data_IF_709714081760
#
_entry.id   IF_709714081760
#
_cell.length_a   1.000
_cell.length_b   1.000
_cell.length_c   1.000
_cell.angle_alpha   90.00
_cell.angle_beta   90.00
_cell.angle_gamma   90.00
#
_symmetry.space_group_name_H-M   'P 1'
#
loop_
_entity.id
_entity.type
_entity.pdbx_description
1 polymer ?
#
# COMPACT_ATOMS: atom_id res chain seq x y z
N UNK A 1 14.39 -9.13 -3.08
CA UNK A 1 14.11 -8.65 -1.86
C UNK A 1 12.53 -8.26 -2.06
N UNK A 2 11.95 -8.18 -0.95
CA UNK A 2 10.23 -7.67 -1.02
C UNK A 2 10.19 -6.48 -1.43
N UNK A 3 9.07 -5.70 -2.28
CA UNK A 3 9.05 -4.35 -2.20
C UNK A 3 7.44 -4.42 -2.43
N UNK A 4 6.63 -4.08 -1.55
CA UNK A 4 5.29 -3.49 -1.89
C UNK A 4 5.38 -2.01 -2.10
N UNK A 5 5.25 -1.60 -3.07
CA UNK A 5 4.50 -0.17 -3.68
C UNK A 5 3.55 -1.16 -5.14
N UNK A 6 3.43 -2.24 -5.38
CA UNK A 6 2.21 -2.85 -6.02
C UNK A 6 1.30 -4.01 -5.92
N UNK A 7 0.03 -4.09 -5.78
CA UNK A 7 -0.57 -5.58 -5.31
C UNK A 7 -0.52 -6.71 -6.83
N UNK A 8 0.45 -6.08 -7.77
CA UNK A 8 1.14 -7.06 -8.65
C UNK A 8 1.85 -8.40 -8.06
N UNK A 9 2.38 -7.85 -7.65
CA UNK A 9 3.98 -8.95 -6.48
C UNK A 9 3.32 -9.43 -5.92
N UNK A 10 1.60 -9.31 -4.87
CA UNK A 10 1.52 -9.99 -4.40
C UNK A 10 0.64 -11.25 -4.75
N UNK A 11 0.45 -12.64 -4.32
CA UNK A 11 -0.34 -13.79 -5.03
C UNK A 11 -1.26 -13.66 -3.65
N UNK A 12 -2.53 -14.75 -3.86
CA UNK A 12 -3.42 -14.54 -2.92
C UNK A 12 -3.26 -15.41 -1.69
N UNK A 13 -2.27 -16.18 -1.13
CA UNK A 13 -1.50 -16.09 -0.14
C UNK A 13 -1.12 -15.22 0.60
N UNK A 14 -0.36 -14.80 -0.03
CA UNK A 14 0.13 -13.42 0.62
C UNK A 14 -0.95 -12.14 1.41
N UNK A 15 -1.91 -12.03 0.40
CA UNK A 15 -2.87 -11.07 0.76
C UNK A 15 -3.84 -11.59 2.12
N UNK A 16 -4.15 -13.25 1.84
CA UNK A 16 -4.64 -13.70 3.21
C UNK A 16 -3.78 -13.65 4.45
N UNK A 17 -2.57 -14.17 4.03
CA UNK A 17 -1.59 -13.76 5.19
C UNK A 17 -1.81 -12.42 6.18
N UNK A 18 -1.23 -11.26 5.01
CA UNK A 18 -1.39 -10.12 5.26
C UNK A 18 -2.89 -9.79 6.22
N UNK A 19 -3.65 -10.14 5.33
CA UNK A 19 -5.46 -9.62 6.47
C UNK A 19 -5.50 -10.60 7.94
N UNK A 20 -4.57 -11.71 8.21
CA UNK A 20 -4.69 -12.81 9.27
C UNK A 20 -3.84 -11.60 10.17
N UNK A 21 -2.62 -11.36 9.53
CA UNK A 21 -1.81 -10.29 10.53
C UNK A 21 -2.13 -9.02 10.99
N UNK A 22 -3.22 -8.76 10.03
CA UNK A 22 -3.96 -7.15 10.23
C UNK A 22 -5.01 -7.32 11.29
N UNK A 23 -5.65 -8.49 11.62
CA UNK A 23 -7.05 -9.16 12.22
C UNK A 23 -5.93 -9.30 13.58
N UNK A 24 -4.65 -10.18 13.37
CA UNK A 24 -4.28 -10.19 14.66
C UNK A 24 -3.71 -8.39 15.33
N UNK A 25 -3.25 -8.00 14.54
CA UNK A 25 -2.72 -6.62 15.29
C UNK A 25 -3.84 -5.41 15.42
N UNK A 26 -5.40 -5.64 15.10
CA UNK A 26 -6.50 -4.78 15.06
C UNK A 26 -7.14 -5.61 16.32
N UNK A 27 -6.73 -6.90 16.87
CA UNK A 27 -7.31 -7.61 17.96
C UNK A 27 -6.19 -7.04 19.51
N UNK A 28 -4.92 -7.20 19.48
CA UNK A 28 -4.06 -6.70 20.15
C UNK A 28 -4.39 -4.81 20.14
N UNK A 29 -4.87 -4.34 19.69
CA UNK A 29 -4.71 -3.26 19.80
C UNK A 29 -3.83 -2.25 19.37
N UNK A 30 -2.60 -2.72 18.54
CA UNK A 30 -1.22 -2.25 18.22
C UNK A 30 -0.28 -2.04 19.44
N UNK A 31 -0.42 -3.08 20.71
CA UNK A 31 0.48 -2.98 21.87
C UNK A 31 2.07 -3.92 21.10
N UNK A 32 2.95 -2.92 20.50
CA UNK A 32 4.22 -4.44 21.08
C UNK A 32 4.74 -4.82 22.15
N UNK A 33 4.89 -5.88 22.16
CA UNK A 33 5.71 -6.40 23.60
C UNK A 33 7.14 -6.59 23.16
N UNK A 34 7.40 -6.15 21.56
CA UNK A 34 9.08 -6.68 21.00
C UNK A 34 9.53 -5.41 21.13
N UNK A 35 10.87 -6.00 21.81
CA UNK A 35 11.73 -4.33 21.58
C UNK A 35 12.10 -3.42 20.04
N UNK A 36 12.13 -2.48 20.22
CA UNK A 36 12.59 -1.81 19.04
C UNK A 36 13.47 -2.07 18.55
N UNK A 37 13.77 -2.90 18.23
CA UNK A 37 15.19 -3.26 17.49
C UNK A 37 15.43 -3.23 15.80
N UNK A 38 15.13 -2.78 15.19
CA UNK A 38 14.40 -2.62 13.68
C UNK A 38 14.78 -1.10 13.37
N UNK A 39 15.35 -0.77 12.45
CA UNK A 39 15.62 0.75 11.78
C UNK A 39 14.48 0.67 10.67
N UNK A 40 14.02 1.71 10.95
CA UNK A 40 13.21 1.80 9.30
C UNK A 40 13.27 3.33 9.15
N UNK A 41 13.98 3.86 7.50
CA UNK A 41 14.13 5.36 7.37
C UNK A 41 12.67 5.43 6.86
N UNK A 42 12.32 7.02 7.11
CA UNK A 42 11.39 6.89 6.78
C UNK A 42 11.12 8.61 5.49
N UNK A 43 11.67 8.34 4.38
CA UNK A 43 11.61 9.81 3.74
C UNK A 43 10.17 10.39 2.94
N UNK A 44 9.78 11.46 4.05
CA UNK A 44 8.35 12.14 3.11
C UNK A 44 8.71 13.22 2.96
N UNK A 45 7.62 13.31 1.44
CA UNK A 45 8.03 14.71 0.50
C UNK A 45 6.54 15.88 0.76
N UNK A 46 5.87 15.20 2.21
CA UNK A 46 4.67 15.83 2.02
C UNK A 46 3.28 15.37 1.87
N UNK A 47 3.51 13.82 1.63
CA UNK A 47 2.01 13.15 1.77
C UNK A 47 1.03 13.36 3.18
N UNK A 48 -0.20 12.64 2.99
CA UNK A 48 -1.27 12.56 4.06
C UNK A 48 -0.81 12.80 4.83
N UNK A 49 -0.68 13.25 6.29
CA UNK A 49 -0.38 13.29 7.40
C UNK A 49 -1.10 11.99 8.41
N UNK A 50 -2.00 11.95 8.13
CA UNK A 50 -2.47 10.44 8.58
C UNK A 50 -2.23 9.27 8.33
N UNK A 51 -1.82 9.51 7.02
CA UNK A 51 -1.46 8.01 6.62
C UNK A 51 0.06 7.90 7.10
N UNK A 52 1.17 9.04 7.25
CA UNK A 52 2.21 8.97 7.70
C UNK A 52 2.09 8.95 9.45
N UNK A 53 1.15 9.44 10.19
CA UNK A 53 0.69 8.83 10.77
C UNK A 53 0.30 7.58 11.59
N UNK A 54 -0.57 7.01 10.41
CA UNK A 54 -0.71 5.41 10.78
C UNK A 54 0.50 4.60 10.24
N UNK A 55 1.13 4.90 9.33
CA UNK A 55 2.89 4.29 9.16
C UNK A 55 3.92 4.36 10.28
N UNK A 56 3.63 5.36 10.98
CA UNK A 56 4.35 5.17 12.58
C UNK A 56 3.97 4.11 13.09
N UNK A 57 3.05 4.36 13.92
CA UNK A 57 2.31 4.13 14.68
C UNK A 57 2.20 2.30 14.48
N UNK A 58 1.58 1.73 13.01
CA UNK A 58 2.00 0.33 12.44
C UNK A 58 3.38 0.40 12.50
N UNK A 59 4.84 0.84 12.15
CA UNK A 59 5.78 0.44 12.23
C UNK A 59 6.41 -0.02 13.74
N UNK A 60 6.34 1.01 14.79
CA UNK A 60 6.41 1.14 15.99
C UNK A 60 5.71 -0.36 16.91
N UNK A 61 4.40 -0.69 16.28
CA UNK A 61 3.64 -1.39 16.71
C UNK A 61 4.89 -3.19 16.06
N UNK A 62 4.82 -3.25 15.03
CA UNK A 62 5.96 -3.91 14.79
C UNK A 62 7.49 -4.13 15.37
N UNK A 63 7.56 -2.86 16.20
CA UNK A 63 8.86 -3.37 16.52
C UNK A 63 9.90 -2.49 15.70
N UNK A 64 9.93 -1.76 15.10
CA UNK A 64 10.49 -0.61 14.37
C UNK A 64 10.53 0.67 14.82
N UNK A 65 11.81 1.50 15.21
CA UNK A 65 12.29 2.23 15.10
C UNK A 65 12.24 3.37 13.61
N UNK A 66 11.28 3.94 13.45
CA UNK A 66 11.32 4.90 12.51
C UNK A 66 11.93 6.67 12.77
N UNK A 67 13.07 6.45 11.56
CA UNK A 67 13.71 7.61 11.97
C UNK A 67 13.19 8.94 10.48
N UNK A 68 13.13 9.82 10.74
CA UNK A 68 12.95 10.58 9.78
C UNK A 68 13.77 11.10 9.16
N UNK A 69 13.91 11.22 7.87
CA UNK A 69 15.36 10.97 7.05
C UNK A 69 14.77 12.41 5.99
N UNK A 70 15.39 13.18 5.98
CA UNK A 70 14.97 14.80 4.93
C UNK A 70 15.12 14.17 3.12
N UNK A 71 14.12 14.69 2.43
CA UNK A 71 13.31 14.44 0.98
C UNK A 71 14.78 14.76 0.35
N UNK A 72 15.90 15.42 0.51
CA UNK A 72 17.02 16.02 0.18
C UNK A 72 17.76 14.83 -0.49
N UNK A 73 17.50 13.74 0.54
CA UNK A 73 18.36 12.14 0.30
C UNK A 73 17.75 11.58 -0.66
N UNK A 74 17.07 12.07 -1.39
CA UNK A 74 16.46 11.42 -2.94
C UNK A 74 17.35 12.10 -3.88
N UNK A 75 18.07 13.30 -3.53
CA UNK A 75 19.10 13.66 -4.53
C UNK A 75 20.54 13.48 -3.94
N UNK A 76 20.70 12.28 -2.84
CA UNK A 76 22.42 11.93 -2.56
C UNK A 76 22.96 11.31 -3.20
N UNK A 77 24.24 11.41 -3.27
CA UNK A 77 25.32 10.08 -3.88
C UNK A 77 24.77 8.77 -3.45
N UNK A 78 24.79 8.07 -4.42
CA UNK A 78 24.73 6.55 -4.01
C UNK A 78 25.54 6.00 -2.69
N UNK A 79 26.76 6.51 -2.88
CA UNK A 79 27.59 5.87 -1.74
C UNK A 79 26.78 6.57 -0.17
N UNK A 80 25.84 7.83 0.02
CA UNK A 80 25.22 8.18 0.87
C UNK A 80 24.12 7.20 1.11
N UNK A 81 23.51 6.55 -0.14
CA UNK A 81 22.39 5.78 -0.02
C UNK A 81 22.55 4.32 0.63
N UNK A 82 23.91 3.85 0.02
CA UNK A 82 24.32 2.45 0.34
C UNK A 82 24.71 2.22 2.19
N UNK A 83 25.74 3.82 2.68
CA UNK A 83 25.71 3.95 4.38
C UNK A 83 24.23 4.03 5.18
N UNK A 84 23.10 4.70 4.14
CA UNK A 84 21.95 4.55 5.12
C UNK A 84 21.41 2.85 4.80
N UNK A 85 21.58 2.23 3.42
CA UNK A 85 21.14 0.51 3.89
C UNK A 85 21.91 0.01 4.68
N UNK A 86 22.88 0.39 4.72
CA UNK A 86 23.77 -0.22 6.28
C UNK A 86 23.75 -0.23 7.75
N UNK A 87 23.00 0.82 7.60
CA UNK A 87 22.58 0.76 9.08
C UNK A 87 20.80 0.53 9.31
N UNK A 88 20.14 0.82 8.49
CA UNK A 88 18.34 0.39 8.30
C UNK A 88 18.04 -0.82 7.93
N UNK A 89 17.05 -1.38 8.20
CA UNK A 89 16.54 -2.50 8.19
C UNK A 89 15.37 -2.38 6.67
N UNK A 90 15.41 -1.24 6.67
CA UNK A 90 14.55 -0.53 5.21
C UNK A 90 14.14 0.71 4.88
N UNK A 91 13.46 1.26 4.27
CA UNK A 91 13.37 2.93 4.15
C UNK A 91 11.66 2.70 3.61
N UNK A 92 11.06 3.34 4.19
CA UNK A 92 9.90 3.84 3.38
C UNK A 92 9.73 5.52 2.87
N UNK A 93 8.84 5.09 2.11
CA UNK A 93 8.86 6.14 0.79
C UNK A 93 7.25 6.36 1.19
N UNK A 94 7.10 8.05 1.34
CA UNK A 94 6.05 8.66 1.31
C UNK A 94 6.07 9.62 0.33
N UNK A 95 6.15 9.40 -0.80
CA UNK A 95 6.26 10.06 -1.94
C UNK A 95 5.53 10.25 -3.13
N UNK A 96 4.87 11.45 -3.56
CA UNK A 96 4.16 12.01 -5.23
C UNK A 96 4.72 12.18 -5.79
N UNK A 97 6.81 11.98 -6.11
CA UNK A 97 7.56 12.63 -6.80
C UNK A 97 7.91 11.56 -8.45
N UNK A 98 7.48 10.04 -7.94
CA UNK A 98 7.95 8.88 -8.33
C UNK A 98 9.88 9.04 -8.17
N UNK A 99 10.40 9.28 -6.69
CA UNK A 99 11.57 8.65 -6.63
C UNK A 99 11.64 7.27 -6.54
N UNK A 100 11.05 6.18 -6.06
CA UNK A 100 10.85 5.23 -6.08
C UNK A 100 11.94 4.18 -6.89
N UNK A 101 11.91 4.46 -8.01
CA UNK A 101 12.77 3.60 -8.88
C UNK A 101 14.36 4.13 -8.68
N UNK A 102 14.64 5.35 -8.41
CA UNK A 102 15.79 6.15 -8.09
C UNK A 102 16.16 5.17 -6.76
N UNK A 103 15.84 5.07 -5.58
CA UNK A 103 15.87 4.50 -4.58
C UNK A 103 16.04 2.84 -5.10
N UNK A 104 15.25 2.48 -5.46
CA UNK A 104 15.17 0.95 -6.30
C UNK A 104 16.34 0.32 -6.75
N UNK A 105 16.36 1.48 -8.04
CA UNK A 105 17.93 1.43 -8.50
C UNK A 105 19.28 1.32 -8.25
N UNK A 106 19.26 1.63 -6.66
CA UNK A 106 20.42 1.80 -6.29
C UNK A 106 20.60 0.42 -5.27
N UNK A 107 19.44 -0.47 -4.85
CA UNK A 107 19.62 -1.91 -4.64
C UNK A 107 20.10 -1.71 -3.14
N UNK A 108 20.20 -1.03 -1.91
CA UNK A 108 21.01 -0.43 -0.77
C UNK A 108 19.67 -1.39 0.26
N UNK A 109 18.69 -1.41 0.70
CA UNK A 109 17.32 -1.96 1.26
C UNK A 109 16.19 -2.01 0.59
N UNK A 110 15.49 -2.77 1.35
CA UNK A 110 14.18 -3.30 1.27
C UNK A 110 13.22 -1.78 0.92
N UNK A 111 12.38 -1.34 0.46
CA UNK A 111 11.63 -0.37 0.14
C UNK A 111 10.32 -0.49 0.03
N UNK A 112 9.49 -0.17 1.39
CA UNK A 112 8.18 0.07 1.68
C UNK A 112 7.70 1.41 0.86
N UNK A 113 6.37 0.89 0.37
CA UNK A 113 5.56 2.51 0.00
C UNK A 113 4.35 3.11 0.96
N UNK A 114 4.37 3.43 1.39
CA UNK A 114 3.33 4.47 2.05
C UNK A 114 2.52 4.89 1.22
N UNK A 115 2.80 6.09 0.86
CA UNK A 115 2.03 6.54 -0.97
C UNK A 115 2.96 7.09 -1.68
N UNK A 116 2.55 5.96 -3.20
CA UNK A 116 3.54 6.58 -4.12
C UNK A 116 2.95 7.59 -5.57
N UNK A 117 3.02 8.28 -6.28
CA UNK A 117 2.19 8.63 -7.25
C UNK A 117 1.23 7.03 -7.84
N UNK A 118 2.36 6.35 -8.38
CA UNK A 118 2.46 4.95 -8.99
C UNK A 118 1.29 3.99 -8.00
N UNK A 119 0.94 4.00 -7.22
CA UNK A 119 0.43 3.32 -6.32
C UNK A 119 -0.22 3.56 -4.68
N UNK A 120 -1.32 3.22 -4.10
CA UNK A 120 -1.43 3.04 -2.75
C UNK A 120 -1.99 1.50 -2.34
N UNK A 121 -0.89 0.66 -2.35
CA UNK A 121 -1.26 -0.59 -1.85
C UNK A 121 -2.22 -1.14 -0.95
N UNK A 122 -1.64 -0.48 0.24
CA UNK A 122 -2.09 -0.18 1.84
C UNK A 122 -3.07 0.23 1.78
N UNK A 123 -4.03 1.14 1.34
CA UNK A 123 -5.07 1.60 1.22
C UNK A 123 -6.13 0.69 0.47
N UNK A 124 -5.82 -0.24 -0.33
CA UNK A 124 -6.56 -1.14 -1.33
C UNK A 124 -6.89 -2.39 -0.44
N UNK A 125 -5.60 -2.75 0.55
CA UNK A 125 -5.67 -3.97 1.45
C UNK A 125 -6.02 -3.78 2.69
N UNK A 126 -6.52 -2.27 3.16
CA UNK A 126 -6.94 -1.94 4.14
C UNK A 126 -8.45 -1.72 3.99
N UNK A 127 -9.06 -1.53 2.96
CA UNK A 127 -10.14 -1.80 2.48
C UNK A 127 -11.14 -3.31 2.41
N UNK A 128 -10.13 -4.44 1.84
CA UNK A 128 -10.40 -5.15 1.32
C UNK A 128 -10.33 -6.13 2.81
N UNK A 129 -9.33 -5.94 3.82
CA UNK A 129 -9.34 -6.34 4.87
C UNK A 129 -10.78 -5.94 5.68
N UNK A 130 -11.17 -4.84 5.89
CA UNK A 130 -12.47 -4.28 6.58
C UNK A 130 -13.48 -4.91 6.02
N UNK A 131 -13.65 -5.66 4.51
CA UNK A 131 -14.47 -6.29 3.72
C UNK A 131 -14.85 -7.72 4.19
N UNK A 132 -13.39 -8.45 4.52
CA UNK A 132 -12.89 -9.65 4.73
C UNK A 132 -13.12 -10.13 6.29
N UNK A 133 -13.29 -9.31 7.20
CA UNK A 133 -13.71 -9.29 8.63
C UNK A 133 -15.19 -9.29 8.59
N UNK A 134 -16.05 -8.67 8.04
CA UNK A 134 -17.14 -9.12 7.74
C UNK A 134 -17.82 -10.38 7.56
N UNK A 135 -16.95 -11.24 7.44
CA UNK A 135 -17.49 -12.70 6.47
C UNK A 135 -17.96 -12.93 5.15
N UNK A 136 -18.36 -11.28 4.47
CA UNK A 136 -18.35 -12.03 3.27
C UNK A 136 -17.77 -12.13 2.45
N UNK A 137 -18.39 -12.59 1.30
CA UNK A 137 -17.33 -13.23 -0.62
C UNK A 137 -16.85 -12.11 -0.77
N UNK A 138 -15.32 -12.57 -1.18
CA UNK A 138 -14.68 -11.50 -1.85
C UNK A 138 -15.05 -11.49 -3.26
N UNK A 139 -15.73 -12.59 -3.70
CA UNK A 139 -15.55 -13.33 -5.29
C UNK A 139 -17.08 -12.41 -5.51
N UNK A 140 -16.80 -11.16 -6.71
CA UNK A 140 -18.30 -10.51 -7.15
C UNK A 140 -18.40 -9.04 -6.26
N UNK A 141 -17.27 -9.12 -5.41
CA UNK A 141 -17.64 -7.55 -4.61
C UNK A 141 -17.32 -6.12 -5.58
N UNK A 142 -18.60 -5.67 -5.32
CA UNK A 142 -18.85 -4.68 -6.09
C UNK A 142 -17.80 -3.28 -5.83
N UNK A 143 -16.73 -2.57 -5.80
CA UNK A 143 -16.49 -1.72 -5.76
C UNK A 143 -16.26 -0.13 -7.05
N UNK A 144 -17.13 0.87 -6.37
CA UNK A 144 -17.24 2.30 -7.14
C UNK A 144 -15.61 3.00 -6.16
N UNK A 145 -15.52 3.60 -7.25
CA UNK A 145 -14.57 5.11 -6.67
C UNK A 145 -15.40 6.16 -7.73
N UNK A 146 -15.55 7.53 -7.09
CA UNK A 146 -16.12 8.15 -7.67
C UNK A 146 -15.53 9.75 -7.79
N UNK A 147 -14.15 9.44 -7.10
CA UNK A 147 -13.11 10.55 -6.65
C UNK A 147 -12.17 10.89 -7.58
N UNK A 148 -11.49 12.15 -7.23
CA UNK A 148 -10.43 12.37 -8.40
C UNK A 148 -9.48 11.63 -8.59
N UNK A 149 -8.86 11.51 -9.31
CA UNK A 149 -7.40 10.53 -9.09
C UNK A 149 -6.65 11.02 -8.16
N UNK A 150 -6.66 9.50 -7.52
CA UNK A 150 -5.20 9.26 -6.29
C UNK A 150 -4.71 7.83 -6.67
N UNK A 151 -3.75 8.10 -6.64
CA UNK A 151 -2.57 6.76 -6.86
C UNK A 151 -3.94 5.47 -5.88
N UNK A 152 -4.74 5.49 -5.07
CA UNK A 152 -5.30 4.04 -4.87
C UNK A 152 -6.50 3.78 -6.11
N UNK A 153 -6.66 4.20 -7.05
CA UNK A 153 -7.87 4.06 -7.97
C UNK A 153 -6.79 3.04 -8.61
N UNK A 154 -5.21 3.57 -9.04
CA UNK A 154 -4.78 2.35 -10.24
C UNK A 154 -4.27 0.88 -9.27
N UNK A 155 -3.93 1.30 -7.80
CA UNK A 155 -4.10 -0.22 -6.85
C UNK A 155 -5.17 -0.91 -6.55
N UNK A 156 -6.61 0.05 -7.10
CA UNK A 156 -7.90 -1.11 -7.00
C UNK A 156 -7.91 -1.51 -8.49
N UNK A 157 -7.58 -1.20 -9.50
CA UNK A 157 -7.46 -1.85 -10.55
C UNK A 157 -6.03 -2.71 -10.34
N UNK A 158 -5.12 -2.85 -9.75
CA UNK A 158 -3.76 -4.02 -9.65
C UNK A 158 -4.87 -5.37 -8.93
N UNK A 159 -5.81 -4.75 -7.90
CA UNK A 159 -6.57 -5.50 -6.66
C UNK A 159 -7.35 -6.65 -7.84
N UNK A 160 -7.78 -6.35 -8.81
CA UNK A 160 -8.49 -7.30 -9.59
C UNK A 160 -7.44 -8.55 -10.48
N UNK A 161 -6.33 -7.90 -10.24
CA UNK A 161 -5.51 -9.58 -10.86
C UNK A 161 -5.35 -10.38 -9.80
N UNK A 162 -5.65 -9.93 -8.46
CA UNK A 162 -5.45 -10.74 -7.43
C UNK A 162 -6.86 -11.45 -6.85
N UNK A 163 -7.88 -11.06 -6.79
CA UNK A 163 -9.04 -10.96 -6.08
C UNK A 163 -10.52 -10.70 -7.03
N UNK A 164 -10.83 -11.46 -7.06
CA UNK A 164 -12.30 -11.64 -8.24
C UNK A 164 -13.12 -11.05 -7.58
N UNK A 165 -12.87 -9.72 -7.76
CA UNK A 165 -13.89 -8.48 -7.34
C UNK A 165 -13.98 -7.28 -9.07
N UNK A 166 -15.26 -6.77 -8.68
CA UNK A 166 -15.41 -5.61 -9.86
C UNK A 166 -15.47 -4.41 -9.36
N UNK A 167 -14.19 -3.40 -9.64
CA UNK A 167 -14.21 -2.17 -10.04
C UNK A 167 -14.44 -1.46 -10.92
N UNK A 168 -15.05 -0.52 -10.48
CA UNK A 168 -16.16 0.72 -11.67
C UNK A 168 -15.54 2.28 -11.02
N UNK A 169 -14.39 2.71 -12.01
CA UNK A 169 -14.36 4.50 -11.70
C UNK A 169 -15.47 4.41 -12.46
N UNK A 170 -15.80 5.95 -12.20
CA UNK A 170 -17.06 6.82 -12.04
C UNK A 170 -16.45 7.80 -12.05
N UNK A 171 -16.77 8.77 -13.72
CA UNK A 171 -16.09 9.59 -14.54
C UNK A 171 -15.72 9.48 -15.75
N UNK A 172 -15.50 10.97 -16.08
CA UNK A 172 -15.26 11.08 -17.61
C UNK A 172 -13.92 11.25 -18.39
N UNK A 173 -13.00 11.26 -17.18
CA UNK A 173 -11.22 10.99 -17.47
C UNK A 173 -11.06 9.73 -17.77
N UNK A 174 -9.93 9.30 -18.36
CA UNK A 174 -9.31 8.09 -17.48
C UNK A 174 -8.19 8.39 -16.89
N UNK A 175 -7.94 7.80 -15.59
CA UNK A 175 -7.44 7.83 -14.53
C UNK A 175 -6.60 6.83 -14.41
N UNK A 176 -6.55 5.28 -15.09
CA UNK A 176 -5.92 4.58 -15.06
C UNK A 176 -5.25 4.11 -16.33
N UNK A 177 -3.93 4.58 -16.44
CA UNK A 177 -2.97 4.21 -17.81
C UNK A 177 -3.11 2.48 -18.65
N UNK A 178 -3.07 2.85 -19.92
CA UNK A 178 -3.06 1.32 -20.50
C UNK A 178 -2.07 0.95 -20.14
N UNK A 179 -1.04 0.99 -19.34
CA UNK A 179 0.24 0.25 -19.20
C UNK A 179 -0.30 -0.81 -18.44
N UNK A 180 -0.61 0.07 -16.95
CA UNK A 180 -1.31 -0.25 -15.81
C UNK A 180 -2.51 -1.60 -16.03
N UNK A 181 -3.32 -1.08 -16.71
CA UNK A 181 -4.34 -2.44 -17.57
C UNK A 181 -3.73 -3.65 -18.46
N UNK A 182 -2.71 -3.22 -19.07
CA UNK A 182 -1.91 -4.29 -19.50
C UNK A 182 -1.05 -4.92 -18.57
N UNK A 183 -0.48 -4.53 -17.50
CA UNK A 183 0.39 -5.24 -16.27
C UNK A 183 -1.38 -6.04 -15.44
N UNK A 184 -1.87 -5.56 -15.25
CA UNK A 184 -3.20 -6.63 -15.00
C UNK A 184 -3.78 -8.01 -15.71
N UNK A 185 -3.37 -7.77 -16.97
CA UNK A 185 -4.07 -8.69 -17.90
C UNK A 185 -3.18 -9.54 -17.85
N UNK A 186 -1.71 -9.46 -18.12
CA UNK A 186 -0.71 -10.13 -17.82
C UNK A 186 -0.58 -10.97 -17.18
N UNK A 187 -0.60 -10.28 -15.25
CA UNK A 187 -0.45 -10.99 -14.49
C UNK A 187 -2.18 -11.88 -14.11
N UNK A 188 -2.92 -12.52 -15.24
CA UNK A 188 -4.51 -13.12 -14.80
C UNK A 188 -5.08 -12.76 -14.16
N UNK A 189 -5.45 -11.34 -14.58
CA UNK A 189 -6.89 -10.47 -14.50
C UNK A 189 -7.83 -11.93 -13.86
N UNK A 190 -8.36 -11.70 -12.47
CA UNK A 190 -9.62 -12.46 -11.87
C UNK A 190 -10.60 -11.69 -12.30
N UNK A 191 -10.35 -10.46 -11.56
CA UNK A 191 -11.59 -9.87 -11.50
C UNK A 191 -12.09 -8.60 -12.43
N UNK A 192 -12.78 -7.67 -12.67
CA UNK A 192 -12.99 -6.91 -13.47
C UNK A 192 -12.59 -5.10 -13.62
N UNK A 193 -12.23 -4.12 -13.97
CA UNK A 193 -12.34 -2.98 -14.25
C UNK A 193 -12.74 -2.34 -14.76
N UNK A 194 -13.63 -1.50 -15.22
CA UNK A 194 -14.49 -0.51 -15.96
C UNK A 194 -14.93 0.63 -15.53
N UNK A 195 -14.93 1.57 -16.48
CA UNK A 195 -15.35 2.81 -16.37
C UNK A 195 -16.40 2.98 -16.42
N UNK A 196 -17.76 3.95 -15.99
CA UNK A 196 -19.03 3.98 -15.77
C UNK A 196 -18.88 5.51 -16.61
N UNK A 197 -19.90 6.33 -16.56
CA UNK A 197 -20.65 7.84 -16.25
C UNK A 197 -21.21 7.39 -15.27
N UNK A 198 -22.24 6.40 -15.02
CA UNK A 198 -23.28 5.71 -14.02
C UNK A 198 -22.59 5.60 -13.08
N UNK A 199 -22.79 5.95 -11.35
CA UNK A 199 -22.75 5.11 -10.26
C UNK A 199 -23.67 3.92 -9.99
N UNK A 200 -22.35 3.19 -10.68
CA UNK A 200 -23.82 1.35 -10.75
C UNK A 200 -24.11 0.83 -8.50
N UNK A 201 -24.89 0.10 -8.97
CA UNK A 201 -25.03 -0.60 -7.45
C UNK A 201 -23.90 -1.38 -7.14
N UNK A 202 -23.32 -0.85 -6.01
CA UNK A 202 -21.94 -1.25 -5.55
C UNK A 202 -22.12 -1.62 -3.94
N UNK A 203 -21.01 -2.61 -3.29
CA UNK A 203 -20.86 -3.16 -2.17
C UNK A 203 -19.77 -1.55 -1.56
N UNK A 204 -19.54 -1.60 -1.61
CA UNK A 204 -18.31 -0.44 -1.23
C UNK A 204 -17.83 0.73 -2.07
N UNK A 205 -17.76 1.91 -1.16
CA UNK A 205 -17.20 3.20 -1.88
C UNK A 205 -16.14 3.49 -1.48
N UNK A 206 -14.72 3.22 -2.35
CA UNK A 206 -13.63 2.86 -2.33
C UNK A 206 -12.68 4.15 -1.89
N UNK A 207 -13.35 5.04 -2.14
CA UNK A 207 -12.69 6.63 -2.45
C UNK A 207 -13.23 7.63 -0.50
N UNK A 208 -13.83 6.86 0.02
CA UNK A 208 -13.82 6.66 1.74
C UNK A 208 -12.65 6.41 1.95
N UNK A 209 -11.78 7.56 2.79
CA UNK A 209 -10.55 7.23 3.37
C UNK A 209 -10.91 6.28 4.62
N UNK A 210 -9.61 5.42 4.91
CA UNK A 210 -9.48 4.44 6.14
C UNK A 210 -9.48 5.24 7.92
N UNK A 211 -9.92 4.48 8.51
CA UNK A 211 -9.28 5.23 10.11
C UNK A 211 -7.65 4.98 10.13
N UNK A 212 -6.58 5.49 10.63
CA UNK A 212 -5.46 5.95 11.00
C UNK A 212 -5.14 4.63 12.04
N UNK A 213 -6.19 3.72 12.84
CA UNK A 213 -5.99 2.42 13.10
C UNK A 213 -5.92 1.48 12.20
N UNK A 214 -7.11 1.39 11.26
CA UNK A 214 -7.21 0.02 10.17
C UNK A 214 -5.81 0.43 9.38
N UNK A 215 -5.12 1.31 8.71
CA UNK A 215 -4.34 1.84 8.14
C UNK A 215 -2.75 1.22 8.80
N UNK A 216 -2.58 1.55 9.94
CA UNK A 216 -1.67 1.35 10.81
C UNK A 216 -1.46 -0.31 11.06
N UNK A 217 -2.63 -1.05 11.87
CA UNK A 217 -2.81 -2.41 11.60
C UNK A 217 -2.29 -2.67 10.54
N UNK A 218 -2.86 -2.70 9.17
CA UNK A 218 -2.07 -2.75 7.51
C UNK A 218 -0.47 -2.91 7.53
N UNK A 219 -0.05 -1.44 7.98
CA UNK A 219 0.93 -1.68 7.48
C UNK A 219 2.01 -2.41 8.61
N UNK A 220 1.64 -2.92 10.12
CA UNK A 220 2.20 -3.49 10.76
C UNK A 220 2.14 -4.84 9.75
N UNK A 221 1.25 -5.55 9.80
CA UNK A 221 1.42 -6.76 9.06
C UNK A 221 1.92 -6.81 7.72
N UNK A 222 2.35 -5.57 6.86
CA UNK A 222 3.19 -5.49 5.74
C UNK A 222 4.57 -5.34 5.96
N UNK A 223 4.93 -4.83 6.83
CA UNK A 223 6.38 -4.63 8.00
C UNK A 223 6.65 -6.46 8.22
N UNK A 224 5.98 -6.81 8.75
CA UNK A 224 5.84 -8.35 9.20
C UNK A 224 6.03 -8.76 8.22
N UNK A 225 5.26 -8.66 6.62
CA UNK A 225 5.40 -9.82 5.82
C UNK A 225 6.68 -9.57 4.71
N UNK A 226 7.56 -8.30 4.83
CA UNK A 226 8.22 -7.93 4.15
C UNK A 226 9.59 -7.98 4.43
N UNK A 227 9.61 -7.64 6.07
CA UNK A 227 11.12 -7.08 6.58
C UNK A 227 11.16 -7.84 7.65
#
# INVERSE_FOLDING_TARGET
>A
MAHIDTLLRLDRRDLEFIWLLTAGWDQVGLHSTTPLSRRLFLVDTGVDEDLVLAFRIGAAAAGFHVLDVPASILAAPASILERIGSVADGIALADRTGAFDFLHGQGAVPVVTVEEARGAPVHVLGHLYRWFVTGKPMRGLRVVWQDSPQPALRSWCEATAVVPLDVTHVGETDYVDGENLHAVRRAGQQGTFRRLRTVPDHDVTASQPLGVRTLACTFAALLEHAL
#
